data_IF_962554336577
#
_entry.id   IF_962554336577
#
_cell.length_a   1.000
_cell.length_b   1.000
_cell.length_c   1.000
_cell.angle_alpha   90.00
_cell.angle_beta   90.00
_cell.angle_gamma   90.00
#
_symmetry.space_group_name_H-M   'P 1'
#
loop_
_entity.id
_entity.type
_entity.pdbx_description
1 polymer ?
#
# COMPACT_ATOMS: atom_id res chain seq x y z
N UNK A 1 17.39 -7.16 -6.55
CA UNK A 1 15.87 -6.37 -6.02
C UNK A 1 15.50 -6.48 -5.30
N UNK A 2 14.98 -6.25 -4.40
CA UNK A 2 14.61 -6.29 -2.78
C UNK A 2 13.61 -7.37 -3.12
N UNK A 3 13.29 -7.98 -1.99
CA UNK A 3 11.99 -8.82 -2.06
C UNK A 3 10.76 -7.74 -1.59
N UNK A 4 9.91 -7.56 -1.88
CA UNK A 4 8.74 -7.22 -0.92
C UNK A 4 7.57 -7.77 -0.20
N UNK A 5 8.00 -7.28 1.00
CA UNK A 5 6.53 -7.87 2.24
C UNK A 5 5.67 -8.58 1.59
N UNK A 6 5.24 -9.32 1.89
CA UNK A 6 3.45 -10.20 1.80
C UNK A 6 2.36 -8.99 2.22
N UNK A 7 1.48 -8.80 1.58
CA UNK A 7 0.25 -8.14 2.09
C UNK A 7 -0.14 -7.75 3.47
N UNK A 8 -0.01 -6.74 4.16
CA UNK A 8 -0.21 -6.87 5.67
C UNK A 8 -1.72 -6.83 5.77
N UNK A 9 -2.55 -7.16 4.80
CA UNK A 9 -3.90 -7.13 4.93
C UNK A 9 -4.90 -8.43 4.83
N UNK A 10 -3.93 -9.13 3.54
CA UNK A 10 -4.48 -10.92 3.27
C UNK A 10 -3.71 -11.32 2.88
N UNK A 11 -2.11 -10.82 3.03
CA UNK A 11 -1.06 -11.83 3.22
C UNK A 11 -0.20 -12.65 1.75
N UNK A 12 -1.01 -12.08 1.04
CA UNK A 12 -0.47 -12.51 -0.35
C UNK A 12 0.74 -12.02 -0.37
N UNK A 13 1.42 -12.78 -1.03
CA UNK A 13 2.76 -12.41 -1.87
C UNK A 13 2.53 -11.71 -2.88
N UNK A 14 1.57 -11.81 -4.00
CA UNK A 14 1.23 -10.86 -4.98
C UNK A 14 1.05 -9.82 -4.81
N UNK A 15 2.19 -8.88 -4.92
CA UNK A 15 2.37 -7.51 -4.73
C UNK A 15 3.13 -6.79 -5.89
N UNK A 16 2.98 -5.90 -6.24
CA UNK A 16 3.94 -5.09 -7.02
C UNK A 16 3.74 -3.35 -6.88
N UNK A 17 5.17 -2.94 -7.83
CA UNK A 17 5.18 -1.42 -7.97
C UNK A 17 4.67 -1.04 -9.07
N UNK A 18 4.08 0.10 -9.00
CA UNK A 18 3.25 0.88 -10.17
C UNK A 18 3.14 1.82 -10.45
N UNK A 19 3.70 2.99 -11.16
CA UNK A 19 3.45 4.16 -11.95
C UNK A 19 2.20 4.72 -11.77
N UNK A 20 1.36 5.60 -10.35
CA UNK A 20 0.66 6.43 -10.93
C UNK A 20 0.22 7.87 -11.43
N UNK A 21 0.15 7.72 -12.70
CA UNK A 21 -0.34 8.68 -13.38
C UNK A 21 -1.44 9.60 -12.90
N UNK A 22 -1.52 10.62 -11.72
CA UNK A 22 -2.52 11.29 -11.48
C UNK A 22 -2.62 12.34 -12.68
N UNK A 23 -2.60 12.37 -13.69
CA UNK A 23 -2.86 13.13 -14.87
C UNK A 23 -3.93 12.67 -15.74
N UNK A 24 -5.17 13.38 -15.78
CA UNK A 24 -5.83 13.08 -17.26
C UNK A 24 -5.69 13.24 -18.43
N UNK A 25 -5.90 12.91 -19.25
CA UNK A 25 -5.16 13.15 -20.75
C UNK A 25 -4.39 14.10 -21.10
N UNK A 26 -2.73 13.21 -20.91
CA UNK A 26 -1.45 13.80 -21.11
C UNK A 26 -0.64 14.87 -20.24
N UNK A 27 -0.42 14.31 -19.35
CA UNK A 27 0.76 14.97 -18.42
C UNK A 27 1.91 15.44 -19.05
N UNK A 28 2.06 17.08 -18.89
CA UNK A 28 3.17 17.22 -19.58
C UNK A 28 4.62 16.66 -19.15
N UNK A 29 5.66 16.31 -19.82
CA UNK A 29 6.78 15.80 -20.01
C UNK A 29 7.80 16.08 -18.44
N UNK A 30 7.42 16.59 -17.42
CA UNK A 30 7.49 17.03 -16.24
C UNK A 30 6.79 16.74 -15.31
N UNK A 31 5.59 16.23 -15.59
CA UNK A 31 4.85 15.08 -14.15
C UNK A 31 5.72 14.05 -13.58
N UNK A 32 5.87 14.19 -11.99
CA UNK A 32 6.55 13.43 -10.98
C UNK A 32 5.40 11.91 -11.39
N UNK A 33 6.23 11.29 -12.29
CA UNK A 33 5.69 9.60 -11.77
C UNK A 33 6.00 9.23 -10.46
N UNK A 34 4.67 9.51 -9.81
CA UNK A 34 4.31 8.88 -8.50
C UNK A 34 4.22 7.27 -8.59
N UNK A 35 4.96 6.67 -7.78
CA UNK A 35 4.54 5.39 -7.66
C UNK A 35 3.97 5.04 -6.37
N UNK A 36 3.96 3.92 -6.32
CA UNK A 36 3.01 3.43 -5.23
C UNK A 36 3.47 1.53 -5.58
N UNK A 37 3.40 0.47 -4.47
CA UNK A 37 3.15 -0.78 -4.05
C UNK A 37 1.73 -1.21 -3.63
N UNK A 38 1.14 -1.95 -4.78
CA UNK A 38 -0.26 -2.86 -4.57
C UNK A 38 -0.29 -4.41 -4.65
N UNK A 39 -1.36 -4.63 -3.82
CA UNK A 39 -1.64 -5.88 -3.71
C UNK A 39 -1.95 -6.70 -4.80
N UNK A 40 -1.76 -7.02 -5.33
CA UNK A 40 -3.06 -7.92 -6.49
C UNK A 40 -3.73 -8.67 -5.97
N UNK A 41 -3.92 -9.50 -4.73
CA UNK A 41 -4.78 -10.13 -3.89
C UNK A 41 -6.15 -9.39 -3.32
N UNK A 42 -5.87 -8.12 -2.38
CA UNK A 42 -7.24 -7.43 -2.49
C UNK A 42 -7.00 -5.96 -2.95
N UNK A 43 -6.38 -5.93 -3.70
CA UNK A 43 -6.22 -4.23 -4.17
C UNK A 43 -5.50 -3.13 -3.24
N UNK A 44 -4.98 -3.70 -2.12
CA UNK A 44 -4.81 -2.61 -1.13
C UNK A 44 -3.32 -2.13 -1.69
N UNK A 45 -3.56 -0.32 -1.34
CA UNK A 45 -2.44 0.37 -2.26
C UNK A 45 -1.55 0.80 -0.86
N UNK A 46 -0.69 0.87 -1.14
CA UNK A 46 0.72 1.06 -0.13
C UNK A 46 1.09 2.83 -0.32
N UNK A 47 1.86 3.10 0.17
CA UNK A 47 2.32 5.32 0.49
C UNK A 47 3.53 5.04 -1.12
N UNK A 48 2.78 6.48 -1.33
CA UNK A 48 3.04 6.70 -2.81
C UNK A 48 4.69 7.53 -2.54
N UNK A 49 5.58 7.07 -3.49
CA UNK A 49 6.99 7.83 -3.34
C UNK A 49 7.27 8.45 -4.81
N UNK A 50 8.30 8.82 -4.69
CA UNK A 50 8.73 9.80 -6.12
C UNK A 50 9.77 8.98 -6.88
N UNK A 51 9.99 7.69 -6.40
CA UNK A 51 10.73 6.83 -7.34
C UNK A 51 9.78 5.26 -6.98
N UNK A 52 10.12 4.18 -7.68
CA UNK A 52 10.13 2.73 -7.93
C UNK A 52 10.59 2.10 -5.97
N UNK A 53 12.14 2.29 -5.81
CA UNK A 53 12.80 2.09 -5.18
C UNK A 53 12.25 2.55 -3.75
N UNK A 54 11.94 3.97 -3.86
CA UNK A 54 11.04 4.73 -2.33
C UNK A 54 9.79 4.03 -2.28
N UNK A 55 9.18 4.05 -3.36
CA UNK A 55 7.62 3.10 -2.87
C UNK A 55 7.09 1.32 -2.23
N UNK A 56 8.72 1.10 -3.05
CA UNK A 56 8.70 -0.20 -2.48
C UNK A 56 9.88 -0.69 -0.91
N UNK A 57 10.75 0.66 -0.48
CA UNK A 57 10.43 0.99 0.96
C UNK A 57 10.36 1.60 1.58
N UNK A 58 9.05 2.00 1.47
CA UNK A 58 7.70 2.83 1.76
C UNK A 58 7.07 1.36 2.39
N UNK A 59 6.79 1.09 1.31
CA UNK A 59 6.09 -0.39 1.46
C UNK A 59 6.60 -1.19 2.97
N UNK A 60 7.80 -1.25 2.47
CA UNK A 60 8.66 -2.32 3.17
C UNK A 60 9.01 -2.26 4.60
N UNK A 61 9.03 -1.01 4.64
CA UNK A 61 9.45 -0.56 6.25
C UNK A 61 8.11 0.11 6.74
N UNK A 62 7.12 0.25 6.22
CA UNK A 62 5.57 0.32 7.03
C UNK A 62 5.11 0.03 8.17
N UNK A 63 4.84 0.06 8.90
CA UNK A 63 4.41 -0.46 10.13
C UNK A 63 3.49 -1.37 9.65
N UNK A 64 3.93 -2.21 10.20
CA UNK A 64 2.19 -3.59 10.57
C UNK A 64 1.76 -3.50 11.63
N UNK A 65 1.13 -2.03 12.06
CA UNK A 65 -0.07 -2.24 12.83
C UNK A 65 -1.45 -2.61 12.47
N UNK A 66 -1.08 -3.16 11.36
CA UNK A 66 -2.79 -3.89 10.67
C UNK A 66 -2.77 -4.82 11.32
N UNK A 67 -3.35 -5.72 13.09
CA UNK A 67 -3.77 -6.61 13.23
C UNK A 67 -4.96 -6.95 13.22
N UNK A 68 -5.51 -7.56 12.48
CA UNK A 68 -7.29 -8.52 12.85
C UNK A 68 -7.94 -8.24 14.00
N UNK A 69 -7.16 -8.93 14.76
CA UNK A 69 -6.87 -8.76 16.18
C UNK A 69 -7.66 -6.92 16.80
N UNK A 70 -6.87 -6.22 16.29
CA UNK A 70 -7.39 -5.25 17.01
C UNK A 70 -8.38 -4.45 16.42
N UNK A 71 -9.09 -4.64 14.90
CA UNK A 71 -10.05 -4.27 14.37
C UNK A 71 -11.60 -5.58 15.79
N UNK A 72 -11.32 -7.15 15.94
CA UNK A 72 -12.48 -6.88 16.95
C UNK A 72 -12.60 -6.45 18.51
N UNK A 73 -11.50 -5.73 19.02
CA UNK A 73 -11.98 -5.12 20.10
C UNK A 73 -12.26 -3.88 19.94
N UNK A 74 -12.54 -3.26 18.89
CA UNK A 74 -13.24 -1.75 18.47
C UNK A 74 -14.72 -2.02 18.17
N UNK A 75 -15.17 -3.49 18.14
CA UNK A 75 -16.38 -3.46 17.59
C UNK A 75 -16.96 -4.23 18.61
N UNK A 76 -16.59 -4.71 19.97
CA UNK A 76 -17.35 -5.12 20.85
C UNK A 76 -17.32 -4.27 22.20
N UNK A 77 -17.05 -2.81 22.03
CA UNK A 77 -16.82 -2.39 23.07
C UNK A 77 -18.43 -1.36 22.78
N UNK A 78 -19.24 -0.97 22.22
CA UNK A 78 -20.26 -0.13 21.69
C UNK A 78 -21.62 -0.82 22.17
N UNK A 79 -21.88 -2.05 21.96
CA UNK A 79 -23.20 -2.48 22.70
C UNK A 79 -23.41 -3.39 24.19
N UNK A 80 -22.56 -2.24 25.22
CA UNK A 80 -22.57 -2.95 26.22
C UNK A 80 -22.46 -1.50 27.62
N UNK A 81 -23.22 -0.60 27.12
CA UNK A 81 -23.91 0.19 28.44
C UNK A 81 -25.53 1.03 28.51
#
# INVERSE_FOLDING_TARGET
MADLKNCPFCGSNDVGSYVVNNGGDCPPKDFIDEWTVSCNGCIAEGPWGDSKENAEELWNTRKNEFKWEDYLNIVTVEDGT
#
